data_IF_201263771877
#
_entry.id   IF_201263771877
#
_cell.length_a   1.000
_cell.length_b   1.000
_cell.length_c   1.000
_cell.angle_alpha   90.00
_cell.angle_beta   90.00
_cell.angle_gamma   90.00
#
_symmetry.space_group_name_H-M   'P 1'
#
loop_
_entity.id
_entity.type
_entity.pdbx_description
1 polymer ?
#
# COMPACT_ATOMS: atom_id res chain seq x y z
N UNK A 1 8.12 15.16 20.01
CA UNK A 1 9.33 14.22 19.48
C UNK A 1 10.46 14.24 20.20
N UNK A 2 10.98 15.54 20.59
CA UNK A 2 11.92 15.43 21.36
C UNK A 2 12.42 14.98 23.15
N UNK A 3 10.63 14.64 23.52
CA UNK A 3 10.22 13.90 25.00
C UNK A 3 10.46 12.29 24.36
N UNK A 4 10.12 11.86 22.99
CA UNK A 4 10.05 10.40 22.73
C UNK A 4 11.15 10.05 22.46
N UNK A 5 12.19 10.73 21.90
CA UNK A 5 13.39 9.94 21.28
C UNK A 5 15.00 10.62 21.62
N UNK A 6 14.72 11.69 22.50
CA UNK A 6 15.88 12.08 22.79
C UNK A 6 16.70 13.20 22.22
N UNK A 7 17.43 13.71 22.71
CA UNK A 7 18.48 14.70 21.48
C UNK A 7 19.14 13.98 20.73
N UNK A 8 19.92 13.03 20.67
CA UNK A 8 20.40 12.33 19.38
C UNK A 8 19.82 11.96 18.70
N UNK A 9 18.85 11.30 18.94
CA UNK A 9 17.86 10.38 17.93
C UNK A 9 16.80 11.55 17.62
N UNK A 10 16.89 12.89 17.62
CA UNK A 10 15.74 13.83 17.35
C UNK A 10 16.83 14.98 16.19
N UNK A 11 17.90 14.47 16.04
CA UNK A 11 19.47 14.97 15.21
C UNK A 11 19.04 14.30 14.09
N UNK A 12 19.44 13.23 14.08
CA UNK A 12 19.77 12.08 12.74
C UNK A 12 17.76 11.90 12.41
N UNK A 13 16.51 11.80 13.06
CA UNK A 13 15.40 12.07 12.79
C UNK A 13 15.39 13.25 11.43
N UNK A 14 15.08 14.39 12.59
CA UNK A 14 15.77 15.62 10.92
C UNK A 14 16.36 15.46 10.40
N UNK A 15 17.56 15.08 10.43
CA UNK A 15 18.65 15.07 9.26
C UNK A 15 18.16 13.79 8.03
N UNK A 16 17.01 12.84 8.54
CA UNK A 16 16.39 12.02 7.69
C UNK A 16 15.38 12.89 6.52
N UNK A 17 14.90 13.62 6.82
CA UNK A 17 14.18 15.13 5.87
C UNK A 17 15.15 15.70 4.94
N UNK A 18 16.59 15.74 4.42
CA UNK A 18 17.13 15.79 3.48
C UNK A 18 17.72 14.99 3.12
N UNK A 19 17.71 13.37 3.19
CA UNK A 19 17.48 12.50 2.21
C UNK A 19 16.73 12.63 1.41
N UNK A 20 17.33 11.70 -0.02
CA UNK A 20 16.72 11.71 -1.14
C UNK A 20 15.30 10.78 -0.80
N UNK A 21 14.17 11.30 -1.75
CA UNK A 21 12.89 10.22 -1.77
C UNK A 21 13.73 9.00 -2.27
N UNK A 22 13.10 7.77 -1.67
CA UNK A 22 13.45 6.55 -2.03
C UNK A 22 12.05 6.24 -3.03
N UNK A 23 12.26 5.71 -3.86
CA UNK A 23 11.03 4.89 -5.00
C UNK A 23 10.97 3.67 -4.74
N UNK A 24 9.43 3.26 -4.88
CA UNK A 24 9.07 1.41 -4.60
C UNK A 24 8.53 1.25 -5.60
N UNK A 25 7.97 -0.05 -5.88
CA UNK A 25 7.43 -0.44 -6.71
C UNK A 25 7.22 -2.07 -5.87
N UNK A 26 6.20 -2.56 -6.09
CA UNK A 26 5.63 -3.99 -5.52
C UNK A 26 5.05 -4.41 -6.43
N UNK A 27 5.34 -5.84 -6.73
CA UNK A 27 4.89 -6.61 -7.66
C UNK A 27 3.60 -7.41 -7.34
N UNK A 28 2.58 -7.58 -8.12
CA UNK A 28 1.24 -7.81 -7.72
C UNK A 28 1.35 -9.57 -8.16
N UNK A 29 1.26 -10.14 -7.28
CA UNK A 29 1.60 -11.50 -7.20
C UNK A 29 0.21 -12.31 -7.42
N UNK A 30 -0.65 -11.13 -7.59
CA UNK A 30 -2.30 -12.16 -8.15
C UNK A 30 -2.09 -12.27 -9.94
N UNK A 31 -0.96 -11.31 -10.47
CA UNK A 31 -0.69 -11.66 -11.82
C UNK A 31 0.23 -12.58 -12.33
N UNK A 32 1.58 -11.98 -11.73
CA UNK A 32 2.79 -12.77 -11.99
C UNK A 32 3.63 -12.79 -11.05
N UNK A 33 4.29 -14.44 -11.03
CA UNK A 33 5.11 -14.29 -9.43
C UNK A 33 6.48 -13.27 -9.62
N UNK A 34 7.21 -12.96 -8.52
CA UNK A 34 8.49 -11.79 -8.15
C UNK A 34 9.12 -12.76 -9.48
N UNK A 35 9.64 -13.97 -9.34
CA UNK A 35 10.63 -14.39 -10.41
C UNK A 35 10.74 -14.25 -11.87
N UNK A 36 9.24 -14.00 -12.11
CA UNK A 36 9.00 -14.20 -13.75
C UNK A 36 8.70 -12.82 -14.00
N UNK A 37 8.38 -11.75 -12.92
CA UNK A 37 8.61 -10.41 -13.43
C UNK A 37 10.04 -10.05 -12.99
N UNK A 38 11.09 -10.57 -12.50
CA UNK A 38 12.37 -10.16 -12.50
C UNK A 38 13.03 -10.57 -13.77
N UNK A 39 12.64 -11.43 -14.21
CA UNK A 39 13.36 -12.41 -15.72
C UNK A 39 12.61 -11.14 -17.13
N UNK A 40 11.51 -10.64 -16.60
CA UNK A 40 11.28 -9.61 -17.54
C UNK A 40 11.57 -8.17 -17.14
N UNK A 41 11.27 -7.86 -16.80
CA UNK A 41 11.64 -6.49 -15.77
C UNK A 41 12.50 -5.65 -16.39
N UNK A 42 12.48 -3.99 -17.30
CA UNK A 42 13.16 -3.83 -18.14
C UNK A 42 14.30 -2.94 -16.79
N UNK A 43 13.47 -2.75 -15.50
CA UNK A 43 14.17 -2.03 -14.51
C UNK A 43 15.05 -2.45 -13.84
N UNK A 44 16.35 -1.08 -13.31
CA UNK A 44 17.25 -2.02 -12.31
C UNK A 44 16.65 -1.78 -10.79
N UNK A 45 16.13 -3.04 -10.53
CA UNK A 45 15.63 -3.22 -8.91
C UNK A 45 16.23 -4.07 -8.28
N UNK A 46 16.07 -3.62 -6.70
CA UNK A 46 16.45 -3.79 -5.75
C UNK A 46 15.71 -3.68 -4.45
N UNK A 47 15.92 -5.33 -4.26
CA UNK A 47 15.38 -5.82 -3.19
C UNK A 47 14.88 -4.78 -2.12
N UNK A 48 13.45 -4.56 -1.31
CA UNK A 48 13.47 -4.11 0.03
C UNK A 48 13.58 -5.12 0.84
N UNK A 49 14.30 -4.80 1.72
CA UNK A 49 14.49 -6.01 2.46
C UNK A 49 13.60 -6.90 4.13
N UNK A 50 12.82 -5.91 4.23
CA UNK A 50 11.43 -6.24 4.59
C UNK A 50 10.17 -6.56 3.87
N UNK A 51 9.98 -6.29 2.38
CA UNK A 51 9.06 -6.66 1.40
C UNK A 51 9.41 -7.95 0.78
N UNK A 52 8.96 -8.92 0.70
CA UNK A 52 8.87 -9.73 -0.41
C UNK A 52 8.70 -9.56 -2.35
N UNK A 53 7.62 -8.82 -2.01
CA UNK A 53 7.42 -8.86 -3.28
C UNK A 53 8.10 -6.90 -3.81
N UNK A 54 8.75 -6.30 -2.90
CA UNK A 54 9.01 -4.93 -3.56
C UNK A 54 10.82 -4.69 -3.65
N UNK A 55 10.51 -3.57 -4.36
CA UNK A 55 11.64 -3.22 -4.47
C UNK A 55 11.71 -1.98 -4.92
N UNK A 56 12.96 -1.29 -4.86
CA UNK A 56 13.36 -0.13 -5.09
C UNK A 56 13.56 0.40 -6.53
N UNK A 57 13.60 1.14 -7.50
CA UNK A 57 13.78 1.77 -8.47
C UNK A 57 14.47 2.69 -8.29
N UNK A 58 15.30 3.25 -9.15
CA UNK A 58 15.73 4.40 -9.79
C UNK A 58 14.68 5.83 -10.90
N UNK A 59 14.65 6.97 -10.12
CA UNK A 59 13.95 7.61 -10.84
C UNK A 59 13.55 7.86 -12.57
N UNK A 60 15.08 7.07 -12.90
CA UNK A 60 15.28 7.78 -14.53
C UNK A 60 14.48 6.76 -14.76
N UNK A 61 13.81 5.97 -14.43
CA UNK A 61 13.23 4.33 -15.09
C UNK A 61 11.81 4.50 -15.54
N UNK A 62 11.35 5.69 -14.79
CA UNK A 62 9.86 6.07 -14.88
C UNK A 62 9.20 4.90 -15.01
N UNK A 63 8.54 4.42 -13.95
CA UNK A 63 7.81 3.36 -14.20
C UNK A 63 6.43 3.16 -14.44
N UNK A 64 6.20 4.75 -13.98
CA UNK A 64 4.88 4.78 -14.15
C UNK A 64 3.99 5.36 -15.78
N UNK A 65 5.22 5.39 -16.45
CA UNK A 65 4.94 5.22 -18.02
C UNK A 65 4.70 4.06 -19.16
N UNK A 66 5.14 2.96 -18.21
CA UNK A 66 5.46 1.67 -18.65
C UNK A 66 4.09 1.01 -18.76
N UNK A 67 4.17 0.34 -20.09
CA UNK A 67 2.65 -0.54 -20.31
C UNK A 67 2.96 -1.73 -19.63
N UNK A 68 3.51 -2.22 -18.30
CA UNK A 68 3.14 -3.37 -17.35
C UNK A 68 2.50 -2.67 -15.93
N UNK A 69 2.84 -1.12 -16.12
CA UNK A 69 2.51 -0.50 -14.90
C UNK A 69 0.62 -0.03 -15.09
N UNK A 70 0.37 -0.01 -16.54
CA UNK A 70 -1.08 0.19 -16.86
C UNK A 70 -1.45 -1.62 -17.31
N UNK A 71 -1.05 -2.80 -17.20
CA UNK A 71 -1.47 -3.87 -17.16
C UNK A 71 -1.57 -4.54 -15.87
N UNK A 72 -1.11 -3.26 -14.64
CA UNK A 72 -1.46 -3.52 -12.61
C UNK A 72 -0.28 -5.05 -12.67
N UNK A 73 1.02 -4.77 -13.40
CA UNK A 73 2.11 -6.13 -13.06
C UNK A 73 2.50 -5.32 -11.82
N UNK A 74 2.48 -4.45 -11.12
CA UNK A 74 3.28 -3.89 -10.07
C UNK A 74 2.50 -2.69 -9.38
N UNK A 75 2.29 -2.31 -8.13
CA UNK A 75 2.18 -0.91 -7.86
C UNK A 75 2.85 -0.36 -7.33
N UNK A 76 3.06 1.18 -7.73
CA UNK A 76 4.22 2.20 -6.91
C UNK A 76 3.69 3.09 -5.59
N UNK A 77 4.49 2.41 -4.55
CA UNK A 77 4.49 2.92 -3.46
C UNK A 77 5.95 3.00 -2.84
N UNK A 78 5.60 4.41 -1.60
CA UNK A 78 6.77 3.85 -0.74
C UNK A 78 7.16 3.22 -0.34
N UNK A 79 8.15 2.57 0.24
CA UNK A 79 8.55 1.11 0.86
C UNK A 79 7.96 1.09 2.10
N UNK A 80 8.53 2.09 2.75
CA UNK A 80 7.37 2.10 4.42
C UNK A 80 6.22 1.56 3.98
N UNK A 81 4.83 2.36 3.17
CA UNK A 81 4.30 2.25 3.10
C UNK A 81 3.37 1.32 2.83
N UNK A 82 4.44 -0.28 2.18
CA UNK A 82 4.01 -1.54 1.79
C UNK A 82 4.12 -2.42 3.15
N UNK A 83 4.69 -1.88 4.41
CA UNK A 83 4.60 -2.57 5.40
C UNK A 83 3.62 -3.26 5.94
N UNK A 84 2.74 -2.26 6.06
CA UNK A 84 1.09 -2.68 6.97
C UNK A 84 0.59 -4.12 6.69
N UNK A 85 0.36 -3.84 5.01
CA UNK A 85 -0.17 -4.85 4.64
C UNK A 85 0.55 -5.96 4.51
N UNK A 86 2.40 -5.87 3.92
CA UNK A 86 2.54 -7.21 4.13
C UNK A 86 2.77 -7.94 5.27
N UNK A 87 2.80 -6.91 6.59
CA UNK A 87 2.85 -7.57 7.76
C UNK A 87 1.82 -8.46 8.69
N UNK A 88 0.79 -7.84 7.70
CA UNK A 88 -0.36 -8.49 8.23
C UNK A 88 -0.38 -9.95 7.68
N UNK A 89 -1.04 -11.00 9.08
CA UNK A 89 -0.67 -12.89 8.30
C UNK A 89 -2.08 -12.88 7.54
N UNK A 90 -2.36 -12.56 6.15
CA UNK A 90 -4.01 -12.96 5.76
C UNK A 90 -3.27 -14.02 5.00
N UNK A 91 -4.33 -15.21 5.41
CA UNK A 91 -4.32 -16.53 4.46
C UNK A 91 -5.77 -16.72 3.97
N UNK A 92 -5.75 -17.74 2.75
CA UNK A 92 -6.95 -18.01 1.59
C UNK A 92 -7.92 -17.99 2.17
N UNK A 93 -9.30 -17.93 1.82
CA UNK A 93 -10.42 -17.97 2.70
C UNK A 93 -10.54 -17.06 3.63
N UNK A 94 -9.94 -16.10 4.25
CA UNK A 94 -10.44 -15.29 5.32
C UNK A 94 -10.83 -14.04 4.41
N UNK A 95 -11.87 -13.00 5.65
CA UNK A 95 -12.58 -12.20 5.70
C UNK A 95 -11.53 -11.14 6.22
N UNK A 96 -11.24 -10.10 5.21
CA UNK A 96 -10.49 -8.92 5.34
C UNK A 96 -11.20 -7.94 5.20
N UNK A 97 -11.29 -6.67 6.28
CA UNK A 97 -11.02 -5.71 6.04
C UNK A 97 -10.15 -4.57 5.93
N UNK A 98 -10.17 -3.18 4.62
CA UNK A 98 -9.20 -2.05 4.91
C UNK A 98 -9.90 -1.47 5.07
N UNK A 99 -10.27 -0.98 6.51
CA UNK A 99 -11.04 0.11 6.54
C UNK A 99 -10.51 1.52 5.98
N UNK A 100 -9.24 2.17 5.83
CA UNK A 100 -9.32 3.49 5.09
C UNK A 100 -8.40 3.39 3.99
N UNK A 101 -9.01 2.44 3.08
CA UNK A 101 -8.10 1.70 1.91
C UNK A 101 -7.71 2.46 0.80
N UNK A 102 -8.31 4.02 0.44
CA UNK A 102 -8.37 4.53 -0.73
C UNK A 102 -6.32 5.21 -0.53
N UNK A 103 -5.89 5.02 -1.46
CA UNK A 103 -6.48 4.48 -3.21
C UNK A 103 -5.84 3.24 -3.53
N UNK A 104 -5.97 2.49 -2.59
CA UNK A 104 -5.64 1.03 -2.93
C UNK A 104 -4.54 0.10 -2.91
N UNK A 105 -3.31 0.75 -2.23
CA UNK A 105 -2.39 0.33 -2.32
C UNK A 105 -2.12 -0.77 -0.87
N UNK A 106 -2.55 -0.08 -0.28
CA UNK A 106 -2.78 -2.32 0.81
C UNK A 106 -3.57 -3.21 0.40
N UNK A 107 -4.88 -2.34 0.13
CA UNK A 107 -6.09 -3.23 -0.91
C UNK A 107 -5.62 -4.33 -1.73
N UNK A 108 -4.75 -3.78 -2.55
CA UNK A 108 -4.31 -4.79 -3.78
C UNK A 108 -3.14 -5.90 -3.09
N UNK A 109 -2.86 -5.32 -1.67
CA UNK A 109 -1.74 -6.73 -1.46
C UNK A 109 -2.53 -7.09 -0.96
N UNK A 110 -3.45 -6.82 0.28
CA UNK A 110 -4.47 -7.89 1.08
C UNK A 110 -5.34 -8.77 -0.14
N UNK A 111 -5.89 -8.38 -0.99
CA UNK A 111 -6.14 -8.99 -2.39
C UNK A 111 -5.66 -10.10 -2.98
N UNK A 112 -4.39 -9.39 -3.40
CA UNK A 112 -3.53 -10.57 -3.76
C UNK A 112 -2.95 -11.51 -2.84
N UNK A 113 -2.91 -11.68 -1.60
CA UNK A 113 -2.52 -12.50 -0.75
C UNK A 113 -3.71 -13.65 -0.39
N UNK A 114 -5.15 -13.20 -0.59
CA UNK A 114 -6.31 -14.04 -0.64
C UNK A 114 -6.35 -15.11 -1.88
N UNK A 115 -5.71 -14.71 -2.86
CA UNK A 115 -5.80 -15.37 -3.86
C UNK A 115 -6.97 -15.93 -4.69
N UNK A 116 -7.31 -15.18 -4.80
CA UNK A 116 -9.03 -15.31 -5.26
C UNK A 116 -10.50 -16.32 -4.07
N UNK A 117 -9.92 -16.30 -3.39
CA UNK A 117 -10.61 -16.76 -2.30
C UNK A 117 -10.43 -15.99 -0.90
N UNK A 118 -12.11 -16.43 -0.24
CA UNK A 118 -12.38 -15.16 0.95
C UNK A 118 -12.97 -13.99 0.31
N UNK A 119 -13.14 -12.82 1.53
CA UNK A 119 -13.39 -11.94 1.09
C UNK A 119 -12.57 -10.44 1.65
N UNK A 120 -12.18 -9.72 0.43
CA UNK A 120 -12.10 -8.53 0.81
C UNK A 120 -12.88 -7.25 0.85
N UNK A 121 -12.84 -6.35 2.01
CA UNK A 121 -13.62 -5.26 2.21
C UNK A 121 -12.42 -4.20 2.18
N UNK A 122 -12.63 -3.41 1.37
CA UNK A 122 -11.91 -2.11 1.18
C UNK A 122 -12.95 -0.57 1.17
N UNK A 123 -12.84 -0.33 2.74
CA UNK A 123 -13.54 0.69 2.56
C UNK A 123 -12.78 2.22 2.41
N UNK A 124 -13.30 3.52 2.66
CA UNK A 124 -12.94 4.82 2.83
C UNK A 124 -14.10 5.54 2.85
N UNK A 125 -13.86 6.84 3.73
CA UNK A 125 -15.20 7.45 3.88
C UNK A 125 -15.09 8.57 2.97
N UNK A 126 -14.45 8.93 2.21
CA UNK A 126 -14.16 9.85 0.48
C UNK A 126 -14.45 9.31 -0.29
N UNK A 127 -15.92 9.40 -1.38
CA UNK A 127 -16.18 9.24 -2.28
C UNK A 127 -15.43 9.54 -3.51
N UNK A 128 -14.68 10.65 -3.20
CA UNK A 128 -13.80 11.53 -4.14
C UNK A 128 -12.67 10.05 -4.24
N UNK A 129 -11.91 9.58 -3.34
CA UNK A 129 -11.06 8.79 -3.16
C UNK A 129 -11.37 7.52 -3.70
N UNK A 130 -12.47 6.85 -3.65
CA UNK A 130 -13.14 5.94 -3.50
C UNK A 130 -12.72 5.10 -5.26
N UNK A 131 -12.62 6.69 -6.06
CA UNK A 131 -12.52 6.06 -7.41
C UNK A 131 -11.44 5.77 -8.10
N UNK A 132 -10.17 6.24 -7.19
CA UNK A 132 -8.60 5.91 -7.09
C UNK A 132 -8.93 4.34 -6.64
N UNK A 133 -9.62 4.24 -5.74
CA UNK A 133 -9.80 3.13 -4.89
C UNK A 133 -10.26 1.53 -6.19
N UNK A 134 -11.55 1.91 -6.41
CA UNK A 134 -11.68 1.18 -7.62
C UNK A 134 -10.71 1.13 -8.64
N UNK A 135 -10.74 1.54 -9.48
CA UNK A 135 -9.81 2.07 -10.61
C UNK A 135 -8.80 0.93 -10.16
N UNK A 136 -7.54 1.18 -9.17
CA UNK A 136 -6.49 0.08 -8.82
C UNK A 136 -7.03 -1.31 -8.61
N UNK A 137 -8.50 -1.39 -7.89
CA UNK A 137 -8.59 -2.90 -7.80
C UNK A 137 -9.14 -3.85 -9.17
N UNK A 138 -9.62 -2.75 -10.14
CA UNK A 138 -9.95 -3.66 -10.95
C UNK A 138 -8.53 -3.66 -11.99
N UNK A 139 -7.38 -2.74 -12.43
CA UNK A 139 -6.42 -2.83 -13.02
C UNK A 139 -5.23 -4.06 -12.10
N UNK A 140 -5.89 -4.20 -10.90
CA UNK A 140 -4.70 -5.07 -10.14
C UNK A 140 -5.92 -6.44 -10.41
N UNK A 141 -6.73 -6.51 -10.68
CA UNK A 141 -7.67 -7.99 -10.80
C UNK A 141 -7.80 -8.64 -9.72
N UNK A 142 -8.26 -7.93 -8.74
CA UNK A 142 -8.92 -8.25 -7.37
C UNK A 142 -10.34 -8.95 -7.64
N UNK A 143 -10.56 -9.45 -7.78
CA UNK A 143 -12.17 -10.13 -7.98
C UNK A 143 -13.21 -10.21 -7.13
N UNK A 144 -12.30 -10.72 -5.60
CA UNK A 144 -13.22 -11.05 -4.62
C UNK A 144 -13.65 -9.98 -3.55
N UNK A 145 -13.51 -8.73 -4.22
CA UNK A 145 -13.58 -7.40 -2.92
C UNK A 145 -15.06 -6.50 -3.25
N UNK A 146 -15.33 -6.57 -1.88
CA UNK A 146 -16.51 -5.17 -1.88
C UNK A 146 -15.72 -4.09 -1.45
N UNK A 147 -16.31 -2.94 -2.37
CA UNK A 147 -15.64 -1.42 -2.20
C UNK A 147 -16.96 -0.88 -1.79
N UNK A 148 -16.80 0.51 -0.10
CA UNK A 148 -17.47 0.86 0.76
C UNK A 148 -17.04 2.36 0.74
N UNK A 149 -17.87 2.87 0.76
CA UNK A 149 -18.11 4.51 1.24
C UNK A 149 -18.85 4.59 2.62
N UNK A 150 -18.11 4.03 3.44
CA UNK A 150 -18.71 4.19 4.79
C UNK A 150 -17.93 5.01 6.12
N UNK A 151 -18.48 5.28 7.18
CA UNK A 151 -17.74 5.42 8.49
C UNK A 151 -17.59 3.88 9.11
N UNK A 152 -16.90 4.02 10.12
CA UNK A 152 -16.27 2.88 10.66
C UNK A 152 -17.25 2.55 11.60
N UNK A 153 -18.20 3.32 12.01
CA UNK A 153 -19.22 2.96 13.27
C UNK A 153 -20.36 2.10 12.43
N UNK A 154 -20.76 2.47 11.43
CA UNK A 154 -21.83 1.70 10.59
C UNK A 154 -21.34 0.69 9.98
N UNK A 155 -20.14 0.12 9.66
CA UNK A 155 -19.62 -0.89 9.70
C UNK A 155 -19.50 -2.18 10.64
N UNK A 156 -18.98 -1.20 11.86
CA UNK A 156 -19.17 -2.07 12.88
C UNK A 156 -20.44 -2.36 13.22
N UNK A 157 -21.80 -1.82 12.73
CA UNK A 157 -23.05 -2.13 13.06
C UNK A 157 -23.88 -3.25 12.23
N UNK A 158 -22.87 -3.34 11.00
CA UNK A 158 -23.57 -4.21 10.12
C UNK A 158 -22.74 -5.56 9.86
N UNK A 159 -21.95 -5.99 10.03
CA UNK A 159 -20.47 -6.63 9.99
C UNK A 159 -19.77 -7.41 11.28
N UNK A 160 -20.28 -6.55 12.54
CA UNK A 160 -20.03 -7.36 13.73
C UNK A 160 -18.71 -8.01 13.35
N UNK A 161 -19.10 -9.17 14.11
CA UNK A 161 -17.77 -10.36 14.12
C UNK A 161 -17.25 -11.09 12.71
N UNK A 162 -17.51 -10.34 11.62
CA UNK A 162 -17.70 -10.81 10.41
C UNK A 162 -16.02 -10.99 9.87
N UNK A 163 -15.24 -10.64 10.41
CA UNK A 163 -13.47 -10.18 10.04
C UNK A 163 -12.48 -10.85 10.84
N UNK A 164 -11.84 -11.77 10.25
CA UNK A 164 -10.70 -12.48 10.40
C UNK A 164 -9.62 -11.65 10.65
N UNK A 165 -9.23 -10.28 9.98
CA UNK A 165 -8.28 -9.25 9.79
C UNK A 165 -8.93 -8.21 9.72
N UNK A 166 -8.48 -7.10 10.36
CA UNK A 166 -8.89 -5.77 9.61
C UNK A 166 -7.36 -5.01 9.72
N UNK A 167 -7.19 -4.31 8.81
CA UNK A 167 -6.28 -3.37 8.60
C UNK A 167 -6.32 -1.99 8.85
N UNK A 168 -6.02 -1.28 9.71
CA UNK A 168 -6.25 -0.14 9.92
C UNK A 168 -5.26 1.02 9.49
N UNK A 169 -5.26 1.91 8.72
CA UNK A 169 -4.26 3.10 8.27
C UNK A 169 -5.08 3.88 8.09
N UNK A 170 -4.91 4.67 9.30
CA UNK A 170 -6.16 5.66 9.57
C UNK A 170 -5.39 7.37 8.74
N UNK A 171 -5.93 7.84 8.47
CA UNK A 171 -5.68 9.49 8.67
C UNK A 171 -4.96 9.73 9.73
N UNK A 172 -3.21 10.01 9.08
CA UNK A 172 -2.37 11.04 10.55
C UNK A 172 -1.76 12.27 9.87
N UNK A 173 -1.37 13.25 10.92
CA UNK A 173 -0.54 14.13 10.10
C UNK A 173 -0.13 14.32 9.18
N UNK A 174 0.63 13.08 7.86
CA UNK A 174 1.76 12.97 7.13
C UNK A 174 2.69 13.61 7.06
N UNK A 175 3.70 13.11 7.90
CA UNK A 175 4.75 13.76 8.16
C UNK A 175 5.91 12.82 7.34
N UNK A 176 4.96 11.35 7.10
CA UNK A 176 5.72 10.97 6.34
C UNK A 176 5.86 11.49 4.63
N UNK A 177 4.60 12.62 4.21
CA UNK A 177 5.28 13.40 3.20
C UNK A 177 5.61 14.35 3.18
N UNK A 178 6.68 15.05 4.06
CA UNK A 178 7.53 15.63 4.34
C UNK A 178 8.68 16.31 3.36
N UNK A 179 8.81 15.25 2.90
CA UNK A 179 9.94 15.02 1.69
C UNK A 179 9.48 14.76 0.36
N UNK A 180 7.91 15.04 0.05
CA UNK A 180 7.46 15.19 -0.79
C UNK A 180 7.32 16.56 -1.03
N UNK A 181 6.61 17.00 0.01
CA UNK A 181 6.05 18.29 -0.23
C UNK A 181 6.13 19.31 0.91
N UNK A 182 7.38 20.63 0.88
CA UNK A 182 8.13 21.17 1.96
C UNK A 182 7.10 22.37 2.55
N UNK A 183 5.92 22.03 1.74
CA UNK A 183 4.76 23.26 2.06
C UNK A 183 3.90 22.80 3.86
N UNK A 184 4.45 21.08 3.96
CA UNK A 184 3.33 20.66 4.81
C UNK A 184 4.24 20.71 6.44
N UNK A 185 5.54 21.23 6.59
CA UNK A 185 6.10 21.30 7.50
C UNK A 185 6.04 23.01 8.27
N UNK A 186 4.78 23.67 7.73
CA UNK A 186 4.43 25.07 8.16
C UNK A 186 3.85 25.00 9.44
#
# INVERSE_FOLDING_TARGET
MKELIGDKELSDYLASFDKPRQYGLRVNTAKISVEDFLAVSPFKLKPVPWIPNGFYYEEEDKPAKHPYYFAGLYYLQEPSAMTPACVLPVEEGECVLDLCAAPGGKSTELGAKLCGSGLLVSNDVSASRIKALLKNIEVFGIGNVIVTCEYPEKLADNFGTFFDKILVDAPCSGEGMFRKDNKLIK
#
